data_IF_702875517799
#
_entry.id   IF_702875517799
#
_cell.length_a   1.000
_cell.length_b   1.000
_cell.length_c   1.000
_cell.angle_alpha   90.00
_cell.angle_beta   90.00
_cell.angle_gamma   90.00
#
_symmetry.space_group_name_H-M   'P 1'
#
loop_
_entity.id
_entity.type
_entity.pdbx_description
1 polymer ?
#
# COMPACT_ATOMS: atom_id res chain seq x y z
N UNK A 1 5.08 32.27 30.07
CA UNK A 1 3.59 31.74 30.11
C UNK A 1 2.83 31.56 28.88
N UNK A 2 2.68 30.78 28.72
CA UNK A 2 1.50 29.53 27.23
C UNK A 2 1.41 30.62 25.85
N UNK A 3 2.16 29.61 25.13
CA UNK A 3 2.12 29.66 24.00
C UNK A 3 1.27 28.32 23.25
N UNK A 4 0.10 28.26 23.41
CA UNK A 4 -0.06 27.17 22.65
C UNK A 4 0.58 26.59 21.02
N UNK A 5 1.00 24.88 21.17
CA UNK A 5 -0.15 23.80 20.64
C UNK A 5 0.35 22.20 21.26
N UNK A 6 -0.55 21.98 21.67
CA UNK A 6 -0.14 20.57 21.49
C UNK A 6 -0.36 20.41 19.77
N UNK A 7 0.55 19.55 19.29
CA UNK A 7 0.90 19.29 18.36
C UNK A 7 0.37 17.57 18.40
N UNK A 8 -0.97 17.80 18.27
CA UNK A 8 -1.99 16.70 17.59
C UNK A 8 -1.19 16.36 16.77
N UNK A 9 -0.22 15.15 16.83
CA UNK A 9 0.23 14.16 15.64
C UNK A 9 -0.88 12.84 15.64
N UNK A 10 -2.38 13.99 15.22
CA UNK A 10 -3.33 12.96 14.49
C UNK A 10 -2.50 12.05 13.00
N UNK A 11 -1.84 10.70 13.66
CA UNK A 11 -1.18 10.04 12.43
C UNK A 11 -2.72 9.46 12.03
N UNK A 12 -2.72 10.10 10.62
CA UNK A 12 -3.60 10.06 9.30
C UNK A 12 -3.55 8.45 8.98
N UNK A 13 -3.68 7.79 9.85
CA UNK A 13 -3.74 6.16 9.66
C UNK A 13 -4.53 6.13 8.28
N UNK A 14 -4.18 5.81 6.75
CA UNK A 14 -5.23 5.99 5.85
C UNK A 14 -6.33 5.01 6.09
N UNK A 15 -7.48 5.24 5.99
CA UNK A 15 -8.60 4.12 6.59
C UNK A 15 -8.87 2.87 5.29
N UNK A 16 -8.29 1.97 5.66
CA UNK A 16 -7.71 1.01 4.97
C UNK A 16 -9.55 0.30 4.66
N UNK A 17 -10.08 0.73 3.06
CA UNK A 17 -11.55 0.29 3.16
C UNK A 17 -11.85 -1.33 2.95
N UNK A 18 -10.44 -1.85 2.09
CA UNK A 18 -10.70 -3.40 1.69
C UNK A 18 -10.05 -3.89 1.10
N UNK A 19 -9.43 -5.01 1.51
CA UNK A 19 -8.33 -5.89 0.58
C UNK A 19 -9.64 -6.85 0.19
N UNK A 20 -9.31 -6.71 -1.41
CA UNK A 20 -10.20 -8.14 -1.85
C UNK A 20 -8.97 -9.30 -2.54
N UNK A 21 -9.20 -10.19 -1.46
CA UNK A 21 -8.04 -11.58 -1.69
C UNK A 21 -8.86 -12.62 -2.42
N UNK A 22 -8.65 -12.90 -3.47
CA UNK A 22 -9.75 -13.99 -4.07
C UNK A 22 -9.77 -15.91 -2.95
N UNK A 23 -10.61 -15.76 -2.58
CA UNK A 23 -10.59 -17.10 -1.49
C UNK A 23 -10.07 -18.56 -2.01
N UNK A 24 -9.67 -18.79 -3.17
CA UNK A 24 -8.86 -19.32 -3.91
C UNK A 24 -8.15 -18.77 -5.20
N UNK A 25 -6.72 -18.71 -4.67
CA UNK A 25 -5.47 -18.37 -5.86
C UNK A 25 -5.75 -19.54 -6.71
N UNK A 26 -6.24 -19.63 -7.90
CA UNK A 26 -6.09 -20.51 -8.54
C UNK A 26 -4.50 -20.67 -9.48
N UNK A 27 -4.33 -21.61 -9.56
CA UNK A 27 -2.77 -21.73 -8.84
C UNK A 27 -1.33 -21.46 -10.25
N UNK A 28 -2.17 -20.52 -10.90
CA UNK A 28 -1.24 -20.02 -12.24
C UNK A 28 -1.29 -18.16 -11.81
N UNK A 29 -2.49 -17.50 -11.53
CA UNK A 29 -2.64 -16.52 -11.84
C UNK A 29 -3.41 -15.48 -10.27
N UNK A 30 -3.10 -15.01 -10.31
CA UNK A 30 -4.26 -14.16 -8.89
C UNK A 30 -3.82 -12.36 -9.01
N UNK A 31 -5.44 -11.91 -9.27
CA UNK A 31 -5.37 -10.60 -8.72
C UNK A 31 -5.30 -9.71 -7.84
N UNK A 32 -4.63 -8.76 -7.62
CA UNK A 32 -4.56 -7.77 -6.08
C UNK A 32 -5.14 -7.04 -6.71
N UNK A 33 -6.01 -6.38 -5.80
CA UNK A 33 -6.88 -5.20 -6.23
C UNK A 33 -6.56 -4.48 -4.82
N UNK A 34 -5.95 -3.03 -4.88
CA UNK A 34 -5.94 -2.07 -3.80
C UNK A 34 -6.88 -1.16 -4.22
N UNK A 35 -7.92 -0.71 -3.23
CA UNK A 35 -8.95 0.46 -3.56
C UNK A 35 -9.18 1.28 -2.38
N UNK A 36 -8.77 2.31 -2.70
CA UNK A 36 -8.53 3.81 -1.72
C UNK A 36 -9.12 5.01 -2.16
N UNK A 37 -9.95 5.20 -1.26
CA UNK A 37 -10.13 6.90 -1.53
C UNK A 37 -9.71 7.64 -0.09
N UNK A 38 -9.18 8.67 -0.62
CA UNK A 38 -8.16 10.35 -0.01
C UNK A 38 -8.88 11.02 0.36
N UNK A 39 -9.75 11.48 -0.28
CA UNK A 39 -10.73 12.64 0.97
C UNK A 39 -9.83 13.77 0.07
N UNK A 40 -9.12 14.32 -0.67
CA UNK A 40 -8.47 15.17 -1.25
C UNK A 40 -7.14 15.12 -0.66
N UNK A 41 -6.85 13.86 0.37
CA UNK A 41 -5.11 13.61 0.39
C UNK A 41 -4.57 13.22 -0.71
N UNK A 42 -3.35 13.00 -0.41
CA UNK A 42 -2.57 12.12 -1.58
C UNK A 42 -1.73 10.76 -0.88
N UNK A 43 -1.69 9.77 -1.73
CA UNK A 43 -1.44 8.30 -1.46
C UNK A 43 0.35 8.63 -1.25
N UNK A 44 0.58 8.27 -0.31
CA UNK A 44 2.51 8.26 -0.48
C UNK A 44 3.03 6.92 -0.39
N UNK A 45 1.86 5.68 -0.34
CA UNK A 45 3.01 4.66 -1.19
C UNK A 45 1.83 3.50 -0.52
N UNK A 46 1.42 1.90 -1.42
CA UNK A 46 1.18 1.04 -1.77
C UNK A 46 1.97 0.01 -1.81
N UNK A 47 2.23 -0.88 -0.67
CA UNK A 47 3.15 -2.09 -0.29
C UNK A 47 2.52 -3.53 -0.87
N UNK A 48 2.77 -4.23 -0.96
CA UNK A 48 2.46 -6.12 -1.47
C UNK A 48 3.61 -6.36 -0.63
N UNK A 49 3.31 -7.51 0.31
CA UNK A 49 3.83 -8.55 0.84
C UNK A 49 3.32 -10.15 0.53
N UNK A 50 4.59 -10.93 0.47
CA UNK A 50 4.28 -12.20 0.57
C UNK A 50 4.88 -12.40 1.76
N UNK A 51 4.35 -12.95 3.14
CA UNK A 51 4.79 -13.30 4.54
C UNK A 51 5.80 -11.99 4.99
N UNK A 52 7.00 -11.64 4.95
CA UNK A 52 7.53 -10.39 5.64
C UNK A 52 8.69 -10.01 4.46
N UNK A 53 8.37 -10.51 3.67
CA UNK A 53 9.25 -10.13 1.94
C UNK A 53 8.17 -9.14 1.15
N UNK A 54 8.71 -8.02 1.11
CA UNK A 54 7.91 -6.76 0.09
C UNK A 54 8.08 -7.50 -0.87
N UNK A 55 7.23 -7.03 -2.36
CA UNK A 55 7.49 -7.80 -3.85
C UNK A 55 7.13 -6.47 -4.78
N UNK A 56 6.38 -5.42 -4.27
CA UNK A 56 6.06 -4.63 -5.66
C UNK A 56 4.94 -3.58 -4.56
N UNK A 57 6.10 -2.20 -4.78
CA UNK A 57 5.45 -1.04 -4.15
C UNK A 57 5.40 0.29 -5.05
N UNK A 58 3.91 0.80 -4.98
CA UNK A 58 3.51 1.73 -5.94
C UNK A 58 3.69 3.34 -4.69
N UNK A 59 4.65 4.17 -5.61
CA UNK A 59 5.27 5.56 -4.64
C UNK A 59 4.42 6.64 -5.68
N UNK A 60 3.14 6.90 -6.35
CA UNK A 60 2.75 7.94 -7.31
C UNK A 60 3.42 9.13 -6.87
N UNK A 61 3.82 9.73 -5.80
CA UNK A 61 4.93 10.72 -5.84
C UNK A 61 6.64 10.74 -6.18
N UNK A 62 6.66 9.49 -6.27
CA UNK A 62 7.90 9.25 -6.79
C UNK A 62 8.27 8.64 -7.95
N UNK A 63 9.58 8.71 -8.74
CA UNK A 63 9.71 8.41 -10.04
C UNK A 63 11.12 7.44 -9.99
N UNK A 64 10.86 6.32 -9.96
CA UNK A 64 10.09 5.31 -10.78
C UNK A 64 8.95 5.39 -9.87
N UNK A 65 7.50 5.52 -10.57
CA UNK A 65 6.21 4.91 -9.63
C UNK A 65 6.10 3.31 -9.40
N UNK A 66 6.50 2.83 -9.76
CA UNK A 66 6.73 1.59 -9.32
C UNK A 66 7.81 0.62 -8.91
N UNK A 67 8.32 0.23 -7.88
CA UNK A 67 9.50 -0.55 -7.58
C UNK A 67 8.99 -2.41 -7.32
N UNK A 68 10.02 -3.51 -7.61
CA UNK A 68 9.71 -4.32 -7.75
C UNK A 68 10.64 -5.06 -7.25
N UNK A 69 10.22 -5.93 -6.20
CA UNK A 69 11.70 -6.53 -5.28
C UNK A 69 11.20 -7.99 -5.81
N UNK A 70 12.12 -8.67 -6.18
CA UNK A 70 12.37 -9.76 -6.72
C UNK A 70 12.57 -10.97 -5.29
N UNK A 71 11.18 -11.92 -5.22
CA UNK A 71 10.66 -12.74 -3.94
C UNK A 71 10.24 -14.46 -5.01
N UNK A 72 11.24 -15.26 -4.25
CA UNK A 72 10.88 -16.81 -4.90
C UNK A 72 9.74 -16.63 -4.92
N UNK A 73 8.90 -17.12 -6.46
CA UNK A 73 7.78 -18.12 -6.58
C UNK A 73 6.88 -16.87 -6.87
N UNK A 74 7.01 -15.39 -7.09
CA UNK A 74 6.69 -14.86 -7.74
C UNK A 74 6.81 -13.91 -8.46
N UNK A 75 5.66 -14.20 -10.27
CA UNK A 75 6.69 -13.09 -10.86
C UNK A 75 5.07 -12.43 -11.26
N UNK A 76 5.41 -10.90 -11.53
CA UNK A 76 4.48 -9.63 -11.81
C UNK A 76 4.51 -9.78 -13.33
N UNK A 77 3.41 -10.18 -14.28
CA UNK A 77 3.04 -9.46 -15.62
C UNK A 77 2.45 -8.37 -15.76
#
# INVERSE_FOLDING_TARGET
MTFSSQMFFFSLILLFTSVQVPERAIFRQSQLKCIFELEGDELNSVKWYKNESEFLRYEPKRSPKFKYFPEPGITIN
#
